data_IF_901905067152
#
_entry.id   IF_901905067152
#
_cell.length_a   1.000
_cell.length_b   1.000
_cell.length_c   1.000
_cell.angle_alpha   90.00
_cell.angle_beta   90.00
_cell.angle_gamma   90.00
#
_symmetry.space_group_name_H-M   'P 1'
#
loop_
_entity.id
_entity.type
_entity.pdbx_description
1 polymer ?
#
# COMPACT_ATOMS: atom_id res chain seq x y z
N UNK A 1 10.82 -4.78 -1.03
CA UNK A 1 11.19 -3.90 -2.30
C UNK A 1 10.06 -2.35 -2.32
N UNK A 2 10.12 -1.42 -3.24
CA UNK A 2 9.68 -0.05 -3.23
C UNK A 2 8.23 -0.71 -4.26
N UNK A 3 7.14 0.03 -3.62
CA UNK A 3 6.00 0.06 -4.22
C UNK A 3 5.75 1.26 -4.85
N UNK A 4 5.71 2.59 -4.54
CA UNK A 4 5.77 3.48 -5.02
C UNK A 4 7.08 4.45 -5.06
N UNK A 5 7.68 4.58 -6.45
CA UNK A 5 8.40 5.62 -6.41
C UNK A 5 8.85 6.80 -5.86
N UNK A 6 7.59 7.25 -6.45
CA UNK A 6 6.99 8.65 -6.26
C UNK A 6 7.01 9.18 -4.84
N UNK A 7 7.11 8.48 -3.86
CA UNK A 7 6.99 8.73 -2.25
C UNK A 7 8.19 7.62 -1.60
N UNK A 8 8.54 6.67 -2.24
CA UNK A 8 9.50 5.84 -1.95
C UNK A 8 8.73 4.77 -0.98
N UNK A 9 7.84 4.76 -1.04
CA UNK A 9 6.86 3.55 -0.22
C UNK A 9 7.22 2.61 -0.36
N UNK A 10 7.75 1.33 0.69
CA UNK A 10 7.84 0.39 0.52
C UNK A 10 6.79 -0.90 0.78
N UNK A 11 7.26 -2.37 0.15
CA UNK A 11 6.28 -3.04 0.84
C UNK A 11 6.09 -3.64 2.08
N UNK A 12 7.11 -3.22 3.11
CA UNK A 12 6.76 -3.38 4.29
C UNK A 12 5.92 -2.00 5.12
N UNK A 13 6.17 -1.35 4.67
CA UNK A 13 5.22 0.18 4.82
C UNK A 13 3.45 -0.06 4.54
N UNK A 14 3.77 -0.71 3.50
CA UNK A 14 1.67 -0.96 2.96
C UNK A 14 1.68 -2.03 3.61
N UNK A 15 2.32 -3.74 4.09
CA UNK A 15 1.75 -4.40 5.07
C UNK A 15 1.70 -3.88 6.06
N UNK A 16 2.37 -3.03 7.26
CA UNK A 16 2.57 -2.47 8.61
C UNK A 16 1.34 -1.61 8.38
N UNK A 17 0.53 -1.15 7.18
CA UNK A 17 -0.61 -0.34 7.24
C UNK A 17 -1.66 -1.11 7.37
N UNK A 18 -1.58 -1.99 6.19
CA UNK A 18 -3.00 -3.09 6.72
C UNK A 18 -2.97 -4.00 7.74
N UNK A 19 -1.75 -4.26 8.64
CA UNK A 19 -2.01 -4.90 9.62
C UNK A 19 -2.08 -3.85 10.80
N UNK A 20 -2.46 -2.48 10.69
CA UNK A 20 -2.81 -1.38 11.09
C UNK A 20 -4.10 -1.01 11.37
N UNK A 21 -4.76 -2.20 10.12
CA UNK A 21 -6.54 -2.13 10.00
C UNK A 21 -6.85 -1.36 9.11
N UNK A 22 -5.66 -0.93 8.11
CA UNK A 22 -6.01 -0.16 6.31
C UNK A 22 -6.74 -1.71 5.54
N UNK A 23 -7.75 -1.72 4.85
CA UNK A 23 -8.28 -2.42 4.00
C UNK A 23 -8.46 -1.81 3.06
N UNK A 24 -7.98 -0.99 2.59
CA UNK A 24 -8.76 0.23 1.01
C UNK A 24 -7.68 0.74 0.84
N UNK A 25 -7.24 0.97 -0.65
CA UNK A 25 -5.75 1.91 -1.09
C UNK A 25 -5.89 3.09 -0.38
N UNK A 26 -7.17 3.97 -0.53
CA UNK A 26 -7.38 5.28 0.19
C UNK A 26 -6.52 4.98 1.65
N UNK A 27 -7.11 3.94 2.34
CA UNK A 27 -6.06 4.30 3.66
C UNK A 27 -4.73 3.68 4.11
N UNK A 28 -4.55 2.86 2.86
CA UNK A 28 -3.12 3.09 3.05
C UNK A 28 -2.66 4.38 2.33
N UNK A 29 -3.13 4.72 1.52
CA UNK A 29 -2.29 6.11 0.94
C UNK A 29 -2.26 7.31 2.24
N UNK A 30 -3.49 7.04 3.24
CA UNK A 30 -3.53 8.05 4.14
C UNK A 30 -1.97 7.67 5.10
N UNK A 31 -1.87 6.30 5.20
CA UNK A 31 -1.29 5.83 6.20
C UNK A 31 0.37 5.87 5.46
N UNK A 32 0.55 5.74 4.87
CA UNK A 32 2.09 5.17 4.49
C UNK A 32 2.26 6.04 2.61
N UNK A 33 1.56 7.07 2.37
CA UNK A 33 1.45 7.80 1.18
C UNK A 33 1.88 7.13 -0.47
N UNK A 34 1.48 5.93 -0.27
CA UNK A 34 1.68 5.04 -1.58
C UNK A 34 0.35 5.37 -2.58
N UNK A 35 0.85 5.62 -4.10
CA UNK A 35 -0.31 6.16 -4.59
C UNK A 35 -1.04 7.77 -5.03
N UNK A 36 -0.17 8.44 -4.23
CA UNK A 36 -1.17 9.77 -4.18
C UNK A 36 -0.55 10.87 -5.79
N UNK A 37 0.38 10.22 -5.91
CA UNK A 37 1.47 10.90 -7.07
C UNK A 37 0.61 10.66 -8.30
N UNK A 38 1.74 9.76 -9.28
CA UNK A 38 2.00 9.18 -10.57
C UNK A 38 0.36 8.18 -10.75
N UNK A 39 0.31 7.53 -9.92
CA UNK A 39 -0.63 6.20 -10.08
C UNK A 39 -0.75 4.95 -10.06
N UNK A 40 1.14 4.80 -10.71
CA UNK A 40 1.63 3.69 -11.48
C UNK A 40 1.89 2.61 -10.25
N UNK A 41 1.87 3.04 -9.46
CA UNK A 41 2.09 1.53 -8.02
C UNK A 41 0.73 1.09 -7.96
N UNK A 42 -0.44 1.74 -8.48
CA UNK A 42 -1.72 1.35 -7.96
C UNK A 42 -2.51 0.09 -8.13
N UNK A 43 -1.74 -0.58 -9.13
CA UNK A 43 -2.47 -2.31 -9.29
C UNK A 43 -1.41 -2.74 -8.43
N UNK A 44 -0.37 -2.94 -8.75
CA UNK A 44 0.53 -3.56 -7.25
C UNK A 44 -0.05 -3.31 -6.16
N UNK A 45 -0.10 -2.03 -5.78
CA UNK A 45 -0.50 -1.79 -4.21
C UNK A 45 -1.55 -2.50 -3.95
N UNK A 46 -2.97 -3.26 -5.09
CA UNK A 46 -3.68 -3.59 -4.70
C UNK A 46 -3.53 -4.80 -4.34
N UNK A 47 -3.17 -5.64 -5.15
CA UNK A 47 -2.29 -6.86 -4.93
C UNK A 47 -1.98 -7.27 -3.97
N UNK A 48 -1.34 -6.31 -3.31
CA UNK A 48 -0.17 -6.33 -2.22
C UNK A 48 -1.72 -6.41 -0.62
N UNK A 49 -2.37 -5.25 -1.03
CA UNK A 49 -3.34 -4.76 0.11
C UNK A 49 -4.32 -6.56 0.17
N UNK A 50 -4.78 -6.96 -1.33
CA UNK A 50 -5.93 -8.16 -1.16
C UNK A 50 -4.71 -9.63 -0.82
N UNK A 51 -3.31 -9.49 -0.93
CA UNK A 51 -2.96 -11.02 -0.46
C UNK A 51 -2.50 -10.72 1.23
N UNK A 52 -2.43 -9.03 2.00
CA UNK A 52 -2.01 -9.01 3.39
C UNK A 52 -3.37 -9.33 3.95
N UNK A 53 -4.91 -8.82 3.28
CA UNK A 53 -5.57 -8.67 4.11
C UNK A 53 -6.48 -10.15 4.31
N UNK A 54 -6.16 -11.39 3.43
CA UNK A 54 -6.28 -12.83 3.74
C UNK A 54 -5.52 -13.29 4.61
N UNK A 55 -4.57 -12.99 5.14
CA UNK A 55 -3.74 -13.38 6.44
C UNK A 55 -4.14 -13.02 7.96
N UNK A 56 -5.20 -11.81 7.69
CA UNK A 56 -5.90 -11.81 8.89
C UNK A 56 -6.64 -12.37 9.36
#
# INVERSE_FOLDING_TARGET
MYVCLCTGTTSKAVIEAVAGGATTPRQVATACGAGIDCGRCCRNLKAIIEAASVRG
#
